data_IF_972688554899
#
_entry.id   IF_972688554899
#
_cell.length_a   1.000
_cell.length_b   1.000
_cell.length_c   1.000
_cell.angle_alpha   90.00
_cell.angle_beta   90.00
_cell.angle_gamma   90.00
#
_symmetry.space_group_name_H-M   'P 1'
#
loop_
_entity.id
_entity.type
_entity.pdbx_description
1 polymer ?
#
# COMPACT_ATOMS: atom_id res chain seq x y z
N UNK A 1 -13.70 -1.78 22.00
CA UNK A 1 -14.17 -0.73 21.55
C UNK A 1 -14.08 -0.72 20.27
N UNK A 2 -14.70 -0.91 18.92
CA UNK A 2 -14.30 -1.18 17.71
C UNK A 2 -14.34 0.79 17.42
N UNK A 3 -13.22 0.99 16.27
CA UNK A 3 -13.57 2.46 15.78
C UNK A 3 -14.59 2.48 14.59
N UNK A 4 -15.07 3.74 14.74
CA UNK A 4 -16.44 3.74 13.77
C UNK A 4 -16.07 3.94 12.23
N UNK A 5 -16.97 3.09 11.59
CA UNK A 5 -16.78 3.35 10.65
C UNK A 5 -16.65 4.62 9.96
N UNK A 6 -15.07 4.73 8.93
CA UNK A 6 -15.08 5.62 8.46
C UNK A 6 -16.28 6.34 7.42
N UNK A 7 -16.66 7.01 7.43
CA UNK A 7 -17.36 7.50 6.16
C UNK A 7 -17.05 7.78 4.97
N UNK A 8 -18.06 7.73 3.55
CA UNK A 8 -16.91 7.43 2.27
C UNK A 8 -16.88 8.96 1.95
N UNK A 9 -17.63 10.13 3.04
CA UNK A 9 -17.33 11.48 2.39
C UNK A 9 -16.01 11.87 3.52
N UNK A 10 -15.43 11.04 4.32
CA UNK A 10 -14.14 11.59 5.05
C UNK A 10 -13.36 10.71 3.77
N UNK A 11 -12.94 9.69 3.17
CA UNK A 11 -12.31 8.75 2.32
C UNK A 11 -11.93 9.48 0.92
N UNK A 12 -13.38 10.06 0.16
CA UNK A 12 -13.67 11.16 -0.53
C UNK A 12 -12.72 12.36 -0.18
N UNK A 13 -13.16 12.87 0.96
CA UNK A 13 -12.73 13.99 1.39
C UNK A 13 -10.61 14.02 0.92
N UNK A 14 -10.04 12.52 1.62
CA UNK A 14 -8.55 12.32 2.04
C UNK A 14 -8.39 11.95 0.55
N UNK A 15 -8.64 11.35 0.00
CA UNK A 15 -8.69 11.23 -1.76
C UNK A 15 -8.45 12.53 -2.38
N UNK A 16 -9.25 13.40 -2.08
CA UNK A 16 -9.05 15.43 -2.70
C UNK A 16 -7.97 15.64 -2.04
N UNK A 17 -7.73 15.63 -0.79
CA UNK A 17 -6.49 16.01 -0.19
C UNK A 17 -5.22 15.77 -0.62
N UNK A 18 -5.33 13.96 -1.15
CA UNK A 18 -4.12 13.74 -1.87
C UNK A 18 -3.47 14.23 -3.54
N UNK A 19 -4.72 14.41 -4.12
CA UNK A 19 -5.17 15.00 -4.88
C UNK A 19 -4.59 16.78 -5.25
N UNK A 20 -5.07 17.30 -4.26
CA UNK A 20 -4.55 18.65 -3.85
C UNK A 20 -3.40 19.11 -3.50
N UNK A 21 -2.41 18.00 -2.82
CA UNK A 21 -1.11 17.89 -1.98
C UNK A 21 -0.52 17.51 -3.26
N UNK A 22 -0.42 18.71 -3.95
CA UNK A 22 0.87 19.33 -4.80
C UNK A 22 1.47 19.57 -3.84
N UNK A 23 2.89 19.17 -3.15
CA UNK A 23 4.13 19.64 -2.26
C UNK A 23 4.11 21.02 -2.69
N UNK A 24 3.60 21.83 -1.63
CA UNK A 24 4.06 23.32 -2.41
C UNK A 24 5.30 23.50 -2.07
N UNK A 25 6.40 22.81 -2.59
CA UNK A 25 8.24 22.70 -2.46
C UNK A 25 8.23 22.09 -4.00
N UNK A 26 8.51 23.13 -5.14
CA UNK A 26 9.24 22.42 -6.29
C UNK A 26 9.64 21.43 -6.03
N UNK A 27 8.96 20.23 -6.37
CA UNK A 27 9.46 18.60 -6.58
C UNK A 27 9.95 18.53 -7.81
N UNK A 28 11.14 19.25 -8.36
CA UNK A 28 11.60 18.83 -9.64
C UNK A 28 12.05 17.33 -10.01
N UNK A 29 11.09 16.17 -10.02
CA UNK A 29 11.31 15.10 -9.75
C UNK A 29 10.08 14.28 -10.06
N UNK A 30 10.45 13.11 -10.79
CA UNK A 30 9.58 12.15 -11.32
C UNK A 30 8.98 11.23 -9.34
N UNK A 31 7.72 11.08 -9.45
CA UNK A 31 6.86 10.50 -8.21
C UNK A 31 6.82 9.11 -8.58
N UNK A 32 7.10 7.98 -7.95
CA UNK A 32 6.32 6.83 -7.50
C UNK A 32 5.19 6.62 -6.56
N UNK A 33 4.06 6.37 -7.58
CA UNK A 33 2.79 6.20 -6.99
C UNK A 33 2.67 4.55 -6.64
N UNK A 34 2.33 4.03 -5.60
CA UNK A 34 2.06 3.03 -5.01
C UNK A 34 0.30 2.59 -4.92
N UNK A 35 0.08 1.71 -5.16
CA UNK A 35 -1.43 1.40 -4.81
C UNK A 35 -1.47 -0.22 -4.17
N UNK A 36 -1.66 0.19 -2.73
CA UNK A 36 -1.81 -0.97 -2.04
C UNK A 36 -3.79 -1.53 -1.44
N UNK A 37 -3.49 -2.72 -2.08
CA UNK A 37 -4.95 -3.73 -1.48
C UNK A 37 -4.43 -4.32 -0.44
N UNK A 38 -5.25 -3.86 0.74
CA UNK A 38 -5.20 -4.36 1.91
C UNK A 38 -6.58 -5.73 2.53
N UNK A 39 -6.34 -6.51 2.03
CA UNK A 39 -7.06 -7.68 1.78
C UNK A 39 -7.24 -8.86 2.76
N UNK A 40 -8.63 -9.23 3.53
CA UNK A 40 -8.65 -9.97 4.78
C UNK A 40 -7.56 -11.21 4.34
N UNK A 41 -7.35 -11.89 3.22
CA UNK A 41 -6.78 -12.94 3.08
C UNK A 41 -4.96 -12.84 2.68
N UNK A 42 -4.96 -11.71 1.63
CA UNK A 42 -4.40 -11.91 0.99
C UNK A 42 -3.99 -10.29 0.33
N UNK A 43 -3.27 -9.69 0.60
CA UNK A 43 -2.62 -8.47 0.35
C UNK A 43 -1.71 -7.76 -1.15
N UNK A 44 -2.16 -6.83 -1.96
CA UNK A 44 -1.08 -6.97 -3.07
C UNK A 44 -0.73 -5.21 -3.27
N UNK A 45 0.33 -5.28 -4.15
CA UNK A 45 0.84 -3.79 -4.52
C UNK A 45 1.46 -3.82 -5.80
N UNK A 46 0.74 -2.53 -6.52
CA UNK A 46 1.13 -2.28 -7.61
C UNK A 46 1.87 -0.65 -7.58
N UNK A 47 2.93 -0.68 -8.09
CA UNK A 47 3.05 0.73 -8.63
C UNK A 47 3.69 1.61 -10.40
N UNK A 48 3.69 3.01 -10.15
CA UNK A 48 3.48 3.81 -10.80
C UNK A 48 4.62 4.89 -11.31
N UNK A 49 5.83 5.05 -12.09
CA UNK A 49 5.82 5.94 -12.06
C UNK A 49 4.89 7.91 -12.63
N UNK A 50 5.30 8.53 -12.04
CA UNK A 50 3.93 9.82 -12.92
C UNK A 50 4.73 10.31 -13.75
N UNK A 51 5.80 10.17 -14.60
CA UNK A 51 5.91 10.38 -15.74
C UNK A 51 5.96 9.51 -16.79
N UNK A 52 5.24 8.23 -16.49
CA UNK A 52 4.81 6.85 -17.54
C UNK A 52 3.72 6.33 -16.82
N UNK A 53 2.22 6.96 -16.53
CA UNK A 53 1.10 6.34 -15.46
C UNK A 53 0.51 5.53 -16.25
N UNK A 54 0.73 5.05 -17.31
CA UNK A 54 0.19 3.90 -18.43
C UNK A 54 1.06 2.48 -18.16
N UNK A 55 2.47 2.70 -17.07
CA UNK A 55 3.50 1.70 -16.80
C UNK A 55 2.95 1.35 -15.54
N UNK A 56 1.69 0.04 -15.36
CA UNK A 56 1.93 -0.26 -14.13
C UNK A 56 2.58 -1.35 -13.45
N UNK A 57 3.37 -1.85 -12.88
CA UNK A 57 4.26 -2.61 -12.35
C UNK A 57 3.31 -3.28 -10.99
N UNK A 58 3.35 -4.40 -11.32
CA UNK A 58 2.61 -5.59 -9.94
C UNK A 58 3.96 -6.25 -9.29
N UNK A 59 3.69 -6.22 -8.08
CA UNK A 59 4.61 -7.56 -7.44
C UNK A 59 3.95 -8.46 -6.99
N UNK A 60 5.03 -9.61 -7.71
CA UNK A 60 4.74 -10.67 -7.94
C UNK A 60 5.34 -11.59 -6.96
N UNK A 61 6.80 -10.98 -6.93
CA UNK A 61 8.05 -11.60 -6.08
C UNK A 61 8.18 -11.21 -4.81
N UNK A 62 7.22 -11.69 -3.95
CA UNK A 62 7.27 -11.76 -2.19
C UNK A 62 8.56 -12.25 -1.27
N UNK A 63 9.25 -11.28 -0.49
CA UNK A 63 10.17 -12.22 0.54
C UNK A 63 9.41 -13.22 1.11
N UNK A 64 9.97 -14.44 1.10
CA UNK A 64 9.86 -15.13 1.74
C UNK A 64 8.50 -16.25 1.11
N UNK A 65 8.08 -15.65 -0.21
CA UNK A 65 7.15 -16.63 -0.71
C UNK A 65 7.76 -17.57 -1.63
N UNK A 66 6.58 -18.73 -1.69
CA UNK A 66 7.54 -20.12 -2.95
C UNK A 66 7.00 -19.95 -3.97
N UNK A 67 6.18 -19.04 -4.55
CA UNK A 67 5.29 -18.71 -5.72
C UNK A 67 5.19 -17.24 -5.81
N UNK A 68 5.58 -17.47 -7.21
CA UNK A 68 5.20 -16.14 -8.25
C UNK A 68 3.96 -15.78 -8.63
N UNK A 69 3.35 -15.03 -7.67
CA UNK A 69 1.72 -14.77 -7.03
C UNK A 69 1.93 -13.12 -6.43
N UNK A 70 0.74 -12.24 -7.58
CA UNK A 70 0.55 -10.65 -7.33
C UNK A 70 0.18 -10.28 -6.03
N UNK A 71 -0.03 -11.38 -4.96
CA UNK A 71 -0.47 -10.99 -3.97
C UNK A 71 0.06 -12.17 -2.63
N UNK A 72 0.41 -11.74 -1.36
CA UNK A 72 1.17 -11.78 -0.27
C UNK A 72 -0.08 -12.39 0.76
N UNK A 73 0.02 -13.73 1.53
CA UNK A 73 -0.52 -13.81 2.72
C UNK A 73 -0.68 -12.46 3.65
N UNK A 74 -2.03 -11.80 3.95
CA UNK A 74 -2.11 -10.77 5.12
C UNK A 74 -1.86 -10.96 6.25
N UNK A 75 -0.67 -11.49 6.96
CA UNK A 75 -0.30 -12.54 7.91
C UNK A 75 0.97 -11.64 8.84
N UNK A 76 1.20 -11.71 9.97
CA UNK A 76 2.12 -11.56 11.06
C UNK A 76 2.54 -12.60 11.75
N UNK A 77 3.98 -12.61 12.03
CA UNK A 77 4.76 -13.49 12.37
C UNK A 77 5.68 -13.09 13.63
N UNK A 78 5.19 -13.30 15.03
CA UNK A 78 6.02 -13.21 16.21
C UNK A 78 7.30 -14.06 16.51
N UNK A 79 8.62 -14.09 16.65
CA UNK A 79 9.06 -14.81 17.41
C UNK A 79 8.65 -15.46 18.84
N UNK A 80 8.76 -16.77 18.74
CA UNK A 80 8.60 -17.53 19.62
C UNK A 80 8.54 -17.03 21.27
N UNK A 81 7.19 -16.82 22.14
CA UNK A 81 7.46 -16.09 23.42
C UNK A 81 7.86 -14.57 23.21
N UNK A 82 7.62 -14.02 22.01
CA UNK A 82 7.43 -12.73 21.80
C UNK A 82 6.59 -11.63 21.22
N UNK A 83 5.97 -11.01 22.37
CA UNK A 83 5.17 -9.99 21.87
C UNK A 83 5.67 -8.61 20.67
N UNK A 84 6.92 -8.42 20.77
CA UNK A 84 7.39 -7.36 20.16
C UNK A 84 8.00 -7.38 18.92
N UNK A 85 8.77 -8.51 18.86
CA UNK A 85 9.62 -9.13 17.64
C UNK A 85 9.27 -9.81 17.02
N UNK A 86 9.55 -9.43 15.42
CA UNK A 86 8.99 -10.21 14.23
C UNK A 86 10.03 -11.38 14.11
N UNK A 87 9.24 -12.88 13.36
CA UNK A 87 10.06 -13.44 12.75
C UNK A 87 10.52 -12.98 11.40
#
# INVERSE_FOLDING_TARGET
MDPPPYSESSLNKTFSDFGNLSLRGEVSGDRLIIGLDFGTTYSGIGYAFSNDPEKIHIIDSFPGGDRLAPKAPTTIQYEAGSKTSFK
#
